data_IF_793840120425
#
_entry.id   IF_793840120425
#
_cell.length_a   1.000
_cell.length_b   1.000
_cell.length_c   1.000
_cell.angle_alpha   90.00
_cell.angle_beta   90.00
_cell.angle_gamma   90.00
#
_symmetry.space_group_name_H-M   'P 1'
#
loop_
_entity.id
_entity.type
_entity.pdbx_description
1 polymer ?
#
# COMPACT_ATOMS: atom_id res chain seq x y z
N UNK A 1 3.45 -9.41 17.23
CA UNK A 1 2.28 -8.95 16.18
C UNK A 1 2.37 -7.50 16.45
N UNK A 2 2.01 -7.50 15.12
CA UNK A 2 2.47 -6.01 14.65
C UNK A 2 0.88 -4.58 15.13
N UNK A 3 0.96 -4.19 15.93
CA UNK A 3 -0.28 -3.35 16.55
C UNK A 3 -0.53 -2.18 15.40
N UNK A 4 0.30 -1.73 14.25
CA UNK A 4 0.26 -0.71 13.45
C UNK A 4 0.97 -1.26 12.33
N UNK A 5 -0.02 -0.69 11.41
CA UNK A 5 0.12 -1.36 9.80
C UNK A 5 1.19 -0.03 9.23
N UNK A 6 2.31 0.88 10.28
CA UNK A 6 3.11 1.02 9.80
C UNK A 6 4.74 0.42 10.28
N UNK A 7 4.21 -0.28 10.97
CA UNK A 7 4.96 -1.34 11.51
C UNK A 7 5.22 -3.04 10.86
N UNK A 8 4.74 -2.95 10.15
CA UNK A 8 3.31 -4.43 9.15
C UNK A 8 5.05 -4.21 7.99
N UNK A 9 6.23 -4.91 8.30
CA UNK A 9 6.96 -4.86 7.37
C UNK A 9 6.81 -5.69 6.13
N UNK A 10 5.99 -6.44 6.52
CA UNK A 10 5.60 -8.33 5.31
C UNK A 10 3.96 -7.78 4.35
N UNK A 11 3.70 -6.51 4.79
CA UNK A 11 2.63 -6.07 4.08
C UNK A 11 2.79 -5.31 2.69
N UNK A 12 1.68 -5.44 1.52
CA UNK A 12 1.87 -4.46 0.35
C UNK A 12 1.26 -2.99 0.94
N UNK A 13 0.77 -2.49 2.25
CA UNK A 13 0.86 -1.92 2.81
C UNK A 13 1.66 -0.61 3.14
N UNK A 14 2.80 -1.53 3.56
CA UNK A 14 3.95 -0.87 4.28
C UNK A 14 4.94 -0.67 3.10
N UNK A 15 5.22 -1.60 2.33
CA UNK A 15 6.07 -0.82 0.93
C UNK A 15 5.05 -0.15 0.25
N UNK A 16 3.93 0.43 0.00
CA UNK A 16 3.40 1.69 -0.36
C UNK A 16 3.08 2.79 0.61
N UNK A 17 3.32 3.05 1.32
CA UNK A 17 2.96 3.71 2.64
C UNK A 17 4.38 4.57 2.81
N UNK A 18 5.62 3.32 2.76
CA UNK A 18 7.13 4.05 2.54
C UNK A 18 7.41 5.64 1.72
N UNK A 19 7.85 6.21 3.06
CA UNK A 19 8.44 8.19 2.55
C UNK A 19 9.00 7.88 0.88
N UNK A 20 9.65 7.23 0.57
CA UNK A 20 10.51 7.21 -0.61
C UNK A 20 10.68 6.20 -1.76
N UNK A 21 9.20 6.21 -2.86
CA UNK A 21 9.19 5.19 -3.51
C UNK A 21 8.13 5.87 -4.63
N UNK A 22 9.44 6.20 -6.00
CA UNK A 22 8.54 6.82 -6.66
C UNK A 22 7.65 6.39 -7.19
N UNK A 23 6.63 7.28 -7.97
CA UNK A 23 5.37 6.79 -8.56
C UNK A 23 5.53 6.28 -10.27
N UNK A 24 4.91 5.36 -10.33
CA UNK A 24 5.17 4.75 -11.83
C UNK A 24 6.24 3.57 -12.34
N UNK A 25 7.08 3.16 -10.88
CA UNK A 25 8.36 2.75 -11.81
C UNK A 25 8.00 0.73 -10.65
N UNK A 26 8.38 -0.18 -11.92
CA UNK A 26 8.62 -1.34 -10.72
C UNK A 26 9.57 -1.19 -10.15
N UNK A 27 9.82 -1.62 -8.57
CA UNK A 27 11.53 -0.80 -7.99
C UNK A 27 12.23 -2.02 -8.51
N UNK A 28 13.90 -1.79 -8.80
CA UNK A 28 14.92 -2.19 -8.65
C UNK A 28 14.93 -2.88 -7.18
N UNK A 29 15.30 -4.17 -7.05
CA UNK A 29 15.76 -5.25 -5.90
C UNK A 29 16.97 -4.65 -5.08
N UNK A 30 16.17 -3.64 -3.75
CA UNK A 30 16.84 -4.53 -2.48
C UNK A 30 17.42 -5.68 -2.52
N UNK A 31 18.73 -5.64 -2.48
CA UNK A 31 19.02 -7.22 -2.20
C UNK A 31 19.80 -7.44 -1.20
N UNK A 32 18.85 -7.44 0.13
CA UNK A 32 19.57 -8.18 1.68
C UNK A 32 19.75 -9.29 1.29
N UNK A 33 21.40 -9.26 1.81
CA UNK A 33 22.63 -10.38 2.19
C UNK A 33 22.07 -11.40 2.48
N UNK A 34 20.55 -11.71 2.75
CA UNK A 34 19.93 -12.69 3.72
C UNK A 34 18.95 -14.00 3.03
N UNK A 35 18.11 -13.09 2.15
CA UNK A 35 17.10 -14.21 1.32
C UNK A 35 17.50 -14.76 -0.03
N UNK A 36 17.39 -16.28 -0.29
CA UNK A 36 17.24 -17.25 -1.37
C UNK A 36 16.26 -16.33 -2.62
N UNK A 37 15.69 -15.21 -2.37
CA UNK A 37 14.41 -15.03 -2.99
C UNK A 37 14.53 -13.43 -3.65
N UNK A 38 14.21 -13.05 -4.81
CA UNK A 38 14.16 -11.53 -5.20
C UNK A 38 12.78 -11.27 -4.92
N UNK A 39 12.74 -10.56 -3.77
CA UNK A 39 11.27 -10.03 -3.62
C UNK A 39 10.85 -9.06 -4.88
N UNK A 40 9.45 -9.15 -5.72
CA UNK A 40 8.79 -8.94 -6.81
C UNK A 40 8.59 -7.44 -6.65
N UNK A 41 8.80 -6.41 -7.26
CA UNK A 41 7.93 -5.35 -7.09
C UNK A 41 6.62 -5.27 -7.40
N UNK A 42 5.88 -4.01 -6.32
CA UNK A 42 4.75 -3.99 -6.79
C UNK A 42 4.10 -3.05 -7.47
N UNK A 43 3.07 -3.21 -8.29
CA UNK A 43 2.47 -2.08 -9.18
C UNK A 43 2.50 -1.39 -8.70
N UNK A 44 2.66 0.00 -9.53
CA UNK A 44 2.40 1.40 -8.98
C UNK A 44 0.61 1.48 -9.53
N UNK A 45 -0.11 2.29 -8.94
CA UNK A 45 -1.36 2.99 -9.15
C UNK A 45 -1.02 4.05 -9.84
N UNK A 46 -1.64 3.56 -11.11
CA UNK A 46 -1.51 4.60 -12.11
C UNK A 46 -3.53 5.56 -12.67
N UNK A 47 -3.78 5.24 -11.66
CA UNK A 47 -5.35 6.01 -11.21
C UNK A 47 -6.88 5.51 -12.33
N UNK A 48 -7.97 6.23 -12.66
CA UNK A 48 -9.16 5.14 -13.47
C UNK A 48 -8.73 6.17 -14.68
N UNK A 49 -8.03 7.22 -15.04
CA UNK A 49 -7.72 7.99 -16.08
C UNK A 49 -7.17 7.41 -17.25
N UNK A 50 -5.72 6.44 -16.77
CA UNK A 50 -5.21 5.34 -17.24
C UNK A 50 -5.64 4.46 -18.23
N UNK A 51 -6.53 3.75 -18.54
CA UNK A 51 -7.32 3.45 -19.79
C UNK A 51 -7.20 4.28 -21.05
N UNK A 52 -7.30 5.32 -20.93
CA UNK A 52 -7.03 6.32 -22.27
C UNK A 52 -6.21 6.67 -23.28
N UNK A 53 -4.88 6.53 -22.47
CA UNK A 53 -3.64 6.93 -22.79
C UNK A 53 -2.83 5.59 -24.03
N UNK A 54 -3.07 5.01 -24.17
CA UNK A 54 -2.23 3.77 -24.67
C UNK A 54 -0.68 4.03 -26.06
N UNK A 55 -0.44 5.35 -24.81
CA UNK A 55 0.88 5.43 -26.25
C UNK A 55 2.06 5.13 -25.49
N UNK A 56 1.93 5.33 -23.92
CA UNK A 56 3.61 4.69 -23.61
C UNK A 56 2.51 3.43 -22.60
N UNK A 57 2.78 1.96 -23.01
CA UNK A 57 2.16 0.72 -21.82
C UNK A 57 2.93 0.70 -20.82
N UNK A 58 2.36 1.75 -19.77
CA UNK A 58 3.17 1.54 -18.28
C UNK A 58 2.03 0.58 -17.71
N UNK A 59 3.00 -0.72 -17.32
CA UNK A 59 2.22 -1.42 -16.56
C UNK A 59 1.68 -1.11 -15.01
N UNK A 60 0.81 -0.84 -14.79
CA UNK A 60 -0.25 -0.23 -13.34
C UNK A 60 -1.40 -1.02 -12.71
N UNK A 61 -2.07 -0.50 -11.87
CA UNK A 61 -2.99 -0.65 -11.47
C UNK A 61 -4.30 0.41 -11.32
N UNK A 62 -5.35 0.56 -12.20
CA UNK A 62 -6.07 1.23 -12.18
C UNK A 62 -7.40 1.49 -11.21
N UNK A 63 -6.08 2.17 -9.80
CA UNK A 63 -7.17 2.37 -8.92
C UNK A 63 -6.41 3.54 -7.99
N UNK A 64 -6.88 4.36 -7.29
CA UNK A 64 -6.42 5.28 -6.39
C UNK A 64 -5.82 4.91 -5.20
N UNK A 65 -4.46 5.68 -5.11
CA UNK A 65 -3.81 5.44 -4.35
C UNK A 65 -4.45 5.72 -2.63
N UNK A 66 -5.28 6.79 -2.93
CA UNK A 66 -5.95 7.65 -1.60
C UNK A 66 -7.46 6.29 -1.17
N UNK A 67 -8.13 5.91 -2.21
CA UNK A 67 -8.97 4.48 -2.05
C UNK A 67 -8.42 3.13 -1.91
N UNK A 68 -7.17 3.12 -1.97
CA UNK A 68 -6.53 1.78 -1.47
C UNK A 68 -6.39 2.16 -0.05
N UNK A 69 -5.75 3.44 0.61
CA UNK A 69 -5.55 3.82 1.97
C UNK A 69 -7.17 3.51 2.83
N UNK A 70 -7.84 4.22 1.78
CA UNK A 70 -8.98 4.26 2.98
C UNK A 70 -9.70 2.87 2.76
N UNK A 71 -9.74 1.89 1.76
CA UNK A 71 -10.01 0.45 2.01
C UNK A 71 -9.09 -0.38 2.88
N UNK A 72 -7.71 -0.04 3.20
CA UNK A 72 -7.39 -0.42 3.91
C UNK A 72 -7.57 -0.25 5.64
N UNK A 73 -7.40 0.91 5.86
CA UNK A 73 -8.08 1.10 7.06
C UNK A 73 -9.40 0.92 7.36
N UNK A 74 -10.41 0.39 6.37
CA UNK A 74 -11.66 -0.03 6.85
C UNK A 74 -11.63 -0.72 7.12
N UNK A 75 -11.13 -1.99 5.98
CA UNK A 75 -10.59 -3.56 6.36
C UNK A 75 -9.78 -3.63 7.64
N UNK A 76 -8.51 -2.88 7.72
CA UNK A 76 -8.10 -3.04 9.14
C UNK A 76 -8.50 -2.99 10.30
N UNK A 77 -9.94 -1.98 10.34
CA UNK A 77 -10.74 -1.66 11.58
C UNK A 77 -12.26 -2.56 11.69
N UNK A 78 -12.50 -3.36 10.86
CA UNK A 78 -13.35 -4.57 10.96
C UNK A 78 -13.16 -5.86 11.82
N UNK A 79 -13.90 -5.43 12.68
CA UNK A 79 -13.82 -6.80 13.98
C UNK A 79 -14.53 -8.22 13.14
N UNK A 80 -13.59 -9.19 13.14
CA UNK A 80 -14.06 -10.45 12.56
C UNK A 80 -13.63 -11.54 13.48
N UNK A 81 -14.51 -12.25 13.87
CA UNK A 81 -13.67 -13.62 14.59
C UNK A 81 -12.62 -14.19 13.81
N UNK A 82 -12.59 -14.16 12.26
CA UNK A 82 -11.48 -15.04 11.60
C UNK A 82 -10.53 -14.16 11.61
N UNK A 83 -10.27 -12.97 12.14
CA UNK A 83 -8.90 -11.81 11.37
C UNK A 83 -8.10 -11.97 13.04
N UNK A 84 -6.92 -12.49 12.81
CA UNK A 84 -5.96 -12.40 14.08
C UNK A 84 -6.01 -11.02 14.83
N UNK A 85 -6.54 -9.98 14.75
CA UNK A 85 -6.53 -8.59 15.32
C UNK A 85 -7.49 -7.67 14.43
N UNK A 86 -7.67 -6.75 15.09
CA UNK A 86 -8.41 -4.91 14.32
C UNK A 86 -7.74 -4.30 14.48
N UNK A 87 -7.78 -2.99 13.68
CA UNK A 87 -7.33 -1.73 14.20
C UNK A 87 -8.05 -1.28 15.35
N UNK A 88 -7.91 -0.36 16.14
CA UNK A 88 -8.72 -0.03 17.52
C UNK A 88 -9.51 1.29 16.51
N UNK A 89 -10.67 1.58 16.89
CA UNK A 89 -11.62 3.01 16.33
C UNK A 89 -11.05 4.13 16.63
N UNK A 90 -10.21 3.98 18.20
CA UNK A 90 -10.07 5.26 18.55
C UNK A 90 -8.65 5.92 18.10
N UNK A 91 -8.08 5.13 16.82
CA UNK A 91 -6.78 5.71 16.29
C UNK A 91 -7.35 6.71 15.07
N UNK A 92 -6.73 7.39 14.97
CA UNK A 92 -7.13 8.30 13.59
C UNK A 92 -6.69 7.82 12.20
N UNK A 93 -8.03 8.37 11.30
CA UNK A 93 -7.54 7.71 9.70
C UNK A 93 -6.46 7.41 9.51
N UNK A 94 -6.02 6.27 8.92
CA UNK A 94 -4.73 6.60 8.00
C UNK A 94 -4.63 7.62 7.07
N UNK A 95 -5.18 7.66 5.98
CA UNK A 95 -4.90 9.19 5.73
C UNK A 95 -4.90 10.58 6.14
N UNK A 96 -5.38 10.27 7.44
CA UNK A 96 -5.28 11.97 8.58
C UNK A 96 -4.05 11.63 9.05
N UNK A 97 -3.42 10.78 9.15
CA UNK A 97 -2.06 10.21 9.61
C UNK A 97 -1.17 10.56 8.80
N UNK A 98 -1.35 10.47 7.74
CA UNK A 98 -0.18 10.78 6.28
C UNK A 98 -0.63 12.06 6.09
N UNK A 99 -1.25 13.05 6.13
CA UNK A 99 -1.77 14.25 6.06
C UNK A 99 -2.04 14.20 4.56
N UNK A 100 -3.09 13.16 4.16
CA UNK A 100 -3.51 13.05 2.96
C UNK A 100 -5.05 13.55 2.59
N UNK A 101 -5.59 14.08 4.00
CA UNK A 101 -7.06 13.82 3.60
C UNK A 101 -7.37 15.47 3.42
N UNK A 102 -6.67 16.25 2.89
CA UNK A 102 -7.50 17.65 1.93
C UNK A 102 -8.38 17.46 1.08
#
# INVERSE_FOLDING_TARGET
MTISVETSEYTSVYERLLPCKKVGVAQQQEKPLEYTFTKKPLFGFVGDESQHNNENNIPGIPFSLLDYIELVDWSGRIIREDKRGAISNQRPRLLSMLGLDD
#
